data_IF_502335317830
#
_entry.id   IF_502335317830
#
_cell.length_a   1.000
_cell.length_b   1.000
_cell.length_c   1.000
_cell.angle_alpha   90.00
_cell.angle_beta   90.00
_cell.angle_gamma   90.00
#
_symmetry.space_group_name_H-M   'P 1'
#
loop_
_entity.id
_entity.type
_entity.pdbx_description
1 polymer ?
#
# COMPACT_ATOMS: atom_id res chain seq x y z
N UNK A 1 -28.67 4.21 -10.54
CA UNK A 1 -29.66 3.62 -11.48
C UNK A 1 -30.66 4.58 -11.80
N UNK A 2 -31.36 6.20 -11.24
CA UNK A 2 -31.86 6.32 -11.58
C UNK A 2 -31.16 7.58 -12.55
N UNK A 3 -29.83 8.12 -12.26
CA UNK A 3 -29.09 9.10 -13.26
C UNK A 3 -28.86 8.02 -14.68
N UNK A 4 -28.54 6.69 -14.53
CA UNK A 4 -28.32 6.25 -15.93
C UNK A 4 -29.79 5.71 -16.73
N UNK A 5 -30.87 5.99 -16.06
CA UNK A 5 -31.88 5.50 -16.59
C UNK A 5 -31.85 6.56 -17.75
N UNK A 6 -31.44 7.97 -17.61
CA UNK A 6 -32.14 9.00 -18.91
C UNK A 6 -30.79 9.25 -19.70
N UNK A 7 -29.64 8.61 -19.53
CA UNK A 7 -28.53 8.68 -20.17
C UNK A 7 -28.59 7.38 -21.68
N UNK A 8 -27.60 8.20 -22.82
CA UNK A 8 -27.70 7.03 -23.64
C UNK A 8 -26.70 5.85 -23.49
N UNK A 9 -26.39 4.93 -23.78
CA UNK A 9 -25.47 3.86 -23.12
C UNK A 9 -24.64 3.45 -23.41
N UNK A 10 -23.82 4.90 -24.54
CA UNK A 10 -21.94 5.07 -24.61
C UNK A 10 -22.08 5.91 -23.33
N UNK A 11 -22.56 6.60 -22.91
CA UNK A 11 -22.17 7.20 -21.75
C UNK A 11 -21.95 6.35 -20.11
N UNK A 12 -22.63 5.34 -20.17
CA UNK A 12 -22.55 4.55 -19.25
C UNK A 12 -21.36 4.31 -18.58
N UNK A 13 -20.19 3.96 -19.23
CA UNK A 13 -19.11 4.21 -18.24
C UNK A 13 -18.73 5.16 -17.72
N UNK A 14 -18.54 6.04 -18.05
CA UNK A 14 -18.43 7.87 -17.44
C UNK A 14 -19.04 7.81 -16.43
N UNK A 15 -20.09 7.45 -16.58
CA UNK A 15 -20.88 7.56 -15.19
C UNK A 15 -20.66 6.71 -13.71
N UNK A 16 -20.38 5.33 -14.35
CA UNK A 16 -20.51 4.15 -13.34
C UNK A 16 -18.55 5.03 -13.11
N UNK A 17 -17.85 4.96 -13.28
CA UNK A 17 -16.95 5.64 -13.20
C UNK A 17 -16.48 6.60 -11.78
N UNK A 18 -18.06 7.64 -12.30
CA UNK A 18 -17.89 8.34 -10.66
C UNK A 18 -18.42 8.15 -9.84
N UNK A 19 -19.07 6.66 -9.83
CA UNK A 19 -19.37 5.61 -8.81
C UNK A 19 -18.80 4.54 -8.22
N UNK A 20 -17.35 3.93 -9.01
CA UNK A 20 -16.45 3.04 -8.69
C UNK A 20 -16.22 2.39 -7.00
N UNK A 21 -16.31 3.65 -6.16
CA UNK A 21 -16.05 3.55 -4.64
C UNK A 21 -17.37 3.08 -4.28
N UNK A 22 -18.23 3.19 -4.78
CA UNK A 22 -19.74 2.60 -4.29
C UNK A 22 -19.65 1.36 -4.47
N UNK A 23 -19.03 1.09 -5.80
CA UNK A 23 -19.32 -0.57 -6.62
C UNK A 23 -18.02 -1.31 -5.76
N UNK A 24 -17.21 -0.51 -5.71
CA UNK A 24 -16.15 -1.03 -4.90
C UNK A 24 -16.35 -1.68 -2.69
N UNK A 25 -17.51 -1.00 -2.87
CA UNK A 25 -17.67 -1.02 -1.41
C UNK A 25 -18.63 -2.30 -0.81
N UNK A 26 -18.47 -2.67 0.43
CA UNK A 26 -18.96 -3.92 0.75
C UNK A 26 -20.61 -3.57 0.77
N UNK A 27 -20.90 -2.57 0.81
CA UNK A 27 -22.51 -2.14 0.76
C UNK A 27 -23.20 -2.20 -0.83
N UNK A 28 -22.45 -2.72 -1.76
CA UNK A 28 -23.03 -2.72 -3.39
C UNK A 28 -23.64 -3.80 -3.13
N UNK A 29 -23.54 -4.78 -2.89
CA UNK A 29 -24.11 -5.89 -3.03
C UNK A 29 -25.79 -6.20 -1.95
N UNK A 30 -25.54 -5.13 -1.02
CA UNK A 30 -26.93 -5.12 -0.21
C UNK A 30 -27.40 -3.74 -0.84
N UNK A 31 -27.40 -2.70 -1.57
CA UNK A 31 -28.03 -1.79 -2.29
C UNK A 31 -28.65 -2.71 -3.41
N UNK A 32 -27.81 -3.28 -3.79
CA UNK A 32 -28.50 -4.03 -5.28
C UNK A 32 -29.61 -4.89 -4.80
N UNK A 33 -29.88 -5.60 -3.52
CA UNK A 33 -30.62 -6.32 -2.98
C UNK A 33 -31.71 -5.82 -2.65
N UNK A 34 -31.37 -4.37 -2.27
CA UNK A 34 -32.65 -3.63 -1.91
C UNK A 34 -33.66 -3.24 -2.79
N UNK A 35 -32.84 -2.25 -3.85
CA UNK A 35 -33.66 -2.26 -5.49
C UNK A 35 -34.38 -3.23 -5.85
N UNK A 36 -33.40 -4.40 -5.94
CA UNK A 36 -34.54 -5.77 -6.39
C UNK A 36 -36.04 -6.14 -5.82
N UNK A 37 -35.50 -5.77 -4.97
CA UNK A 37 -37.00 -5.89 -3.16
C UNK A 37 -37.81 -4.97 -3.63
N UNK A 38 -37.45 -3.35 -3.80
CA UNK A 38 -38.17 -2.66 -4.21
C UNK A 38 -39.04 -2.95 -5.27
N UNK A 39 -38.23 -3.41 -6.51
CA UNK A 39 -38.70 -3.85 -7.34
C UNK A 39 -40.14 -5.15 -7.69
N UNK A 40 -39.83 -6.28 -6.76
CA UNK A 40 -40.69 -7.31 -6.25
C UNK A 40 -41.98 -6.32 -5.77
N UNK A 41 -41.49 -5.48 -4.65
CA UNK A 41 -42.71 -4.71 -3.94
C UNK A 41 -43.83 -4.21 -4.83
N UNK A 42 -43.20 -3.37 -5.56
CA UNK A 42 -44.00 -2.81 -7.11
C UNK A 42 -44.77 -3.01 -7.67
N UNK A 43 -44.41 -4.80 -8.04
CA UNK A 43 -44.69 -5.72 -8.61
C UNK A 43 -46.03 -6.40 -7.58
N UNK A 44 -45.86 -6.77 -6.58
CA UNK A 44 -47.08 -7.15 -5.67
C UNK A 44 -48.15 -5.69 -5.35
N UNK A 45 -47.69 -4.67 -5.13
CA UNK A 45 -48.69 -4.05 -4.81
C UNK A 45 -49.55 -3.80 -6.58
N UNK A 46 -48.81 -3.86 -7.92
CA UNK A 46 -49.44 -3.92 -8.89
C UNK A 46 -50.43 -4.89 -8.91
N UNK A 47 -50.23 -6.00 -8.73
CA UNK A 47 -51.32 -7.23 -8.24
C UNK A 47 -52.49 -6.92 -7.43
N UNK A 48 -52.25 -6.46 -6.47
CA UNK A 48 -52.94 -6.02 -5.42
C UNK A 48 -54.06 -4.55 -5.94
N UNK A 49 -53.60 -4.36 -7.16
CA UNK A 49 -54.70 -3.33 -7.81
C UNK A 49 -55.31 -3.83 -9.07
N UNK A 50 -55.29 -4.91 -9.59
CA UNK A 50 -55.83 -5.55 -10.48
C UNK A 50 -55.30 -5.10 -11.97
N UNK A 51 -54.23 -4.58 -11.94
CA UNK A 51 -53.13 -4.05 -13.05
C UNK A 51 -52.78 -5.23 -13.58
N UNK A 52 -52.43 -6.44 -13.31
CA UNK A 52 -52.09 -7.53 -13.50
C UNK A 52 -51.83 -8.18 -15.47
N UNK A 53 -51.70 -6.85 -16.60
CA UNK A 53 -52.04 -6.82 -18.25
C UNK A 53 -50.77 -7.45 -18.11
N UNK A 54 -50.90 -8.52 -19.42
CA UNK A 54 -49.73 -9.18 -19.91
C UNK A 54 -48.47 -8.21 -20.62
N UNK A 55 -49.05 -6.82 -20.57
CA UNK A 55 -48.16 -5.65 -21.14
C UNK A 55 -48.22 -4.25 -20.66
N UNK A 56 -47.62 -4.48 -19.37
CA UNK A 56 -47.80 -3.47 -18.38
C UNK A 56 -46.17 -2.11 -18.88
N UNK A 57 -46.62 -0.96 -18.70
CA UNK A 57 -45.78 -0.33 -18.80
C UNK A 57 -44.49 -0.38 -17.51
N UNK A 58 -45.10 -1.17 -16.67
CA UNK A 58 -44.12 -1.42 -15.17
C UNK A 58 -43.44 -2.67 -15.89
N UNK A 59 -43.69 -3.65 -16.89
CA UNK A 59 -42.72 -4.73 -16.89
C UNK A 59 -41.35 -4.29 -17.73
N UNK A 60 -42.07 -3.28 -18.73
CA UNK A 60 -40.65 -2.59 -19.40
C UNK A 60 -39.77 -2.00 -18.72
N UNK A 61 -40.63 -1.27 -17.80
CA UNK A 61 -39.52 -0.34 -16.37
C UNK A 61 -38.54 -1.59 -15.44
N UNK A 62 -39.05 -2.71 -15.34
CA UNK A 62 -38.20 -3.60 -14.62
C UNK A 62 -37.51 -4.78 -15.58
N UNK A 63 -37.95 -4.61 -16.85
CA UNK A 63 -36.74 -4.86 -17.59
C UNK A 63 -35.64 -4.05 -17.85
N UNK A 64 -35.88 -2.79 -17.68
CA UNK A 64 -34.88 -1.85 -18.46
C UNK A 64 -33.92 -1.48 -17.14
N UNK A 65 -34.54 -1.70 -15.63
CA UNK A 65 -33.64 -1.63 -14.50
C UNK A 65 -33.09 -2.75 -14.03
N UNK A 66 -33.39 -3.89 -14.56
CA UNK A 66 -32.73 -5.47 -14.36
C UNK A 66 -31.37 -5.37 -15.63
N UNK A 67 -32.00 -4.61 -16.92
CA UNK A 67 -30.55 -4.16 -17.21
C UNK A 67 -29.44 -3.52 -16.76
N UNK A 68 -29.97 -2.46 -16.34
CA UNK A 68 -28.68 -1.61 -15.98
C UNK A 68 -28.14 -1.53 -14.90
N UNK A 69 -28.93 -2.49 -13.77
CA UNK A 69 -28.07 -3.40 -12.71
C UNK A 69 -27.47 -4.58 -13.15
N UNK A 70 -27.88 -4.96 -14.29
CA UNK A 70 -27.15 -6.42 -14.81
C UNK A 70 -25.75 -5.59 -15.23
N UNK A 71 -25.62 -4.68 -15.76
CA UNK A 71 -24.48 -4.05 -16.77
C UNK A 71 -23.49 -3.47 -15.16
N UNK A 72 -24.23 -2.71 -14.26
CA UNK A 72 -23.53 -2.37 -13.08
C UNK A 72 -23.05 -3.13 -12.39
N UNK A 73 -23.38 -4.66 -12.24
CA UNK A 73 -22.46 -5.81 -11.74
C UNK A 73 -21.85 -6.43 -12.78
N UNK A 74 -21.58 -6.36 -13.97
CA UNK A 74 -20.50 -6.66 -15.17
C UNK A 74 -20.21 -5.97 -14.91
N UNK A 75 -19.84 -4.11 -13.96
CA UNK A 75 -18.69 -3.16 -14.18
C UNK A 75 -18.10 -3.74 -13.43
N UNK A 76 -18.82 -3.64 -11.88
CA UNK A 76 -17.99 -4.02 -10.59
C UNK A 76 -17.15 -4.82 -10.51
N UNK A 77 -17.90 -6.38 -11.28
CA UNK A 77 -16.49 -7.24 -11.64
C UNK A 77 -15.78 -7.51 -12.27
N UNK A 78 -15.76 -6.07 -13.58
CA UNK A 78 -14.51 -5.86 -14.50
C UNK A 78 -13.47 -5.14 -13.57
N UNK A 79 -13.93 -4.35 -12.46
CA UNK A 79 -13.24 -3.03 -11.51
C UNK A 79 -12.48 -4.32 -10.32
N UNK A 80 -13.30 -5.45 -10.31
CA UNK A 80 -12.77 -6.24 -9.05
C UNK A 80 -11.86 -6.73 -9.44
N UNK A 81 -11.72 -7.24 -10.78
CA UNK A 81 -10.91 -8.04 -11.44
C UNK A 81 -9.54 -7.20 -12.02
N UNK A 82 -9.85 -5.84 -12.33
CA UNK A 82 -8.44 -4.85 -12.46
C UNK A 82 -7.73 -4.67 -11.45
N UNK A 83 -8.84 -4.28 -10.55
CA UNK A 83 -8.03 -4.02 -9.24
C UNK A 83 -7.68 -5.41 -8.37
N UNK A 84 -8.04 -6.50 -8.67
CA UNK A 84 -6.96 -7.78 -7.92
C UNK A 84 -5.82 -7.76 -8.99
N UNK A 85 -5.66 -7.52 -10.41
CA UNK A 85 -4.87 -7.73 -11.14
C UNK A 85 -3.75 -6.45 -10.96
N UNK A 86 -4.01 -5.04 -10.52
CA UNK A 86 -2.69 -4.25 -10.09
C UNK A 86 -2.50 -4.50 -8.90
N UNK A 87 -3.08 -5.47 -7.40
CA UNK A 87 -3.31 -5.56 -6.59
C UNK A 87 -1.41 -6.65 -6.61
N UNK A 88 -2.20 -8.08 -7.51
CA UNK A 88 -1.27 -8.90 -7.64
C UNK A 88 -0.03 -8.35 -8.50
N UNK A 89 -0.08 -7.05 -9.00
CA UNK A 89 1.23 -6.64 -9.46
C UNK A 89 2.39 -6.16 -8.59
N UNK A 90 1.22 -5.05 -7.91
CA UNK A 90 1.94 -4.09 -6.60
C UNK A 90 2.90 -5.36 -5.90
N UNK A 91 2.05 -6.56 -5.11
CA UNK A 91 2.34 -7.66 -4.08
C UNK A 91 3.55 -7.94 -4.99
N UNK A 92 3.62 -8.62 -6.13
CA UNK A 92 4.75 -9.39 -6.91
C UNK A 92 6.20 -8.53 -7.14
N UNK A 93 5.80 -7.24 -7.26
CA UNK A 93 7.03 -6.13 -6.88
C UNK A 93 7.53 -5.68 -5.92
N UNK A 94 6.78 -5.97 -4.58
CA UNK A 94 7.28 -5.61 -3.08
C UNK A 94 7.92 -7.17 -2.48
N UNK A 95 7.46 -8.34 -3.08
CA UNK A 95 7.92 -9.40 -2.93
C UNK A 95 9.63 -9.96 -3.75
N UNK A 96 9.83 -9.13 -4.87
CA UNK A 96 10.80 -8.76 -5.27
C UNK A 96 11.75 -7.91 -4.79
N UNK A 97 10.67 -6.91 -3.89
CA UNK A 97 11.98 -6.15 -3.04
C UNK A 97 12.84 -7.39 -2.07
N UNK A 98 11.95 -8.04 -1.35
CA UNK A 98 12.41 -9.08 0.03
C UNK A 98 13.31 -10.21 -0.82
N UNK A 99 13.28 -10.52 -2.04
CA UNK A 99 14.03 -11.35 -2.66
C UNK A 99 15.22 -10.96 -3.48
N UNK A 100 15.15 -9.34 -3.39
CA UNK A 100 16.58 -8.80 -3.63
C UNK A 100 17.16 -8.71 -2.44
N UNK A 101 16.84 -8.71 -0.97
CA UNK A 101 17.63 -8.58 0.56
C UNK A 101 17.45 -9.85 0.51
N UNK A 102 16.98 -11.12 0.21
CA UNK A 102 17.49 -12.31 0.41
C UNK A 102 18.34 -13.07 -0.70
N UNK A 103 18.89 -12.53 -2.24
CA UNK A 103 19.46 -12.92 -2.96
C UNK A 103 21.16 -12.25 -2.63
N UNK A 104 21.04 -11.17 -2.18
CA UNK A 104 22.26 -10.54 -1.01
C UNK A 104 22.93 -11.79 0.14
N UNK A 105 21.54 -12.24 1.21
CA UNK A 105 22.14 -13.06 2.02
C UNK A 105 22.38 -14.50 1.71
N UNK A 106 22.19 -14.71 0.64
CA UNK A 106 22.32 -16.10 -0.31
C UNK A 106 23.81 -16.22 -1.37
N UNK A 107 24.34 -14.61 -1.19
CA UNK A 107 25.07 -15.16 -2.41
C UNK A 107 26.57 -15.96 -1.47
N UNK A 108 26.78 -16.71 -2.44
CA UNK A 108 27.99 -18.01 -2.01
C UNK A 108 29.43 -17.25 -2.64
N UNK A 109 29.40 -16.09 -2.55
CA UNK A 109 30.71 -15.54 -2.30
C UNK A 109 30.87 -14.58 -0.78
N UNK A 110 30.15 -14.56 -0.30
CA UNK A 110 30.08 -14.38 1.31
C UNK A 110 29.99 -15.86 1.90
N UNK A 111 31.53 -16.01 2.36
CA UNK A 111 32.01 -17.12 3.64
C UNK A 111 32.10 -17.06 4.76
N UNK A 112 31.88 -15.79 5.24
CA UNK A 112 31.46 -15.30 6.74
C UNK A 112 30.53 -14.30 6.84
N UNK A 113 29.75 -14.96 8.23
CA UNK A 113 28.65 -14.50 9.03
C UNK A 113 28.85 -12.50 8.84
N UNK A 114 30.09 -12.19 9.23
CA UNK A 114 30.49 -11.29 9.40
C UNK A 114 30.70 -10.40 7.55
N UNK A 115 31.01 -11.04 6.69
CA UNK A 115 31.31 -10.30 5.79
C UNK A 115 29.53 -10.27 5.18
N UNK A 116 28.90 -11.51 5.05
CA UNK A 116 27.20 -11.57 4.37
C UNK A 116 26.73 -10.15 5.35
N UNK A 117 26.73 -9.97 6.76
CA UNK A 117 26.09 -8.57 7.45
C UNK A 117 26.76 -7.59 7.14
N UNK A 118 27.61 -7.20 6.88
CA UNK A 118 28.01 -5.82 5.95
C UNK A 118 27.36 -6.04 4.86
N UNK A 119 28.05 -6.90 4.08
CA UNK A 119 27.02 -6.77 2.49
C UNK A 119 25.70 -6.67 2.53
N UNK A 120 24.87 -7.10 3.37
CA UNK A 120 23.10 -6.75 3.53
C UNK A 120 23.05 -5.58 4.34
N UNK A 121 23.65 -5.17 5.27
CA UNK A 121 24.05 -3.73 5.18
C UNK A 121 24.23 -2.39 4.40
N UNK A 122 25.30 -2.80 3.65
CA UNK A 122 25.13 -1.83 2.35
C UNK A 122 24.12 -2.00 1.53
N UNK A 123 23.66 -3.35 1.06
CA UNK A 123 22.78 -3.49 0.12
C UNK A 123 21.21 -2.82 0.55
N UNK A 124 21.00 -3.43 1.99
CA UNK A 124 19.93 -2.54 2.58
C UNK A 124 19.92 -1.15 2.97
N UNK A 125 20.43 -0.29 2.60
CA UNK A 125 21.45 1.29 3.18
C UNK A 125 21.00 0.99 1.36
N UNK A 126 21.17 0.79 0.71
CA UNK A 126 21.16 1.07 -1.23
C UNK A 126 19.57 0.84 -1.36
N UNK A 127 18.98 0.35 -0.87
CA UNK A 127 17.71 0.12 -1.56
C UNK A 127 16.74 1.19 -0.17
N UNK A 128 17.25 1.43 0.29
CA UNK A 128 16.20 2.46 1.42
C UNK A 128 15.28 3.25 0.44
N UNK A 129 15.10 3.91 -0.65
CA UNK A 129 14.24 4.71 -1.32
C UNK A 129 12.57 3.63 -1.70
N UNK A 130 13.41 2.42 -1.94
CA UNK A 130 12.34 1.13 -1.96
C UNK A 130 11.60 0.97 -0.99
N UNK A 131 12.30 0.96 0.23
CA UNK A 131 11.34 1.03 1.67
C UNK A 131 10.18 2.30 1.89
N UNK A 132 9.23 2.49 0.98
CA UNK A 132 8.20 3.63 0.88
C UNK A 132 7.17 2.67 2.22
N UNK A 133 6.23 3.72 2.88
CA UNK A 133 5.25 3.27 3.69
C UNK A 133 4.22 2.70 2.52
N UNK A 134 4.11 2.40 1.14
CA UNK A 134 3.59 1.27 0.97
C UNK A 134 4.65 -0.24 1.02
N UNK A 135 5.73 0.14 0.97
CA UNK A 135 6.50 -1.64 1.45
C UNK A 135 6.44 -1.75 2.76
N UNK A 136 6.53 -0.95 4.01
CA UNK A 136 6.48 -1.21 4.88
C UNK A 136 4.85 -1.35 5.00
N UNK A 137 3.89 -0.99 4.83
CA UNK A 137 2.51 -1.30 5.10
C UNK A 137 2.13 -2.99 4.56
N UNK A 138 2.94 -3.29 3.20
CA UNK A 138 2.76 -4.27 2.67
C UNK A 138 3.50 -5.41 3.68
N UNK A 139 4.78 -5.13 4.41
CA UNK A 139 5.55 -6.58 5.26
C UNK A 139 4.50 -6.75 6.20
N UNK A 140 3.47 -5.19 7.04
CA UNK A 140 2.56 -5.44 7.93
C UNK A 140 1.41 -6.77 7.44
N UNK A 141 1.30 -6.35 6.24
CA UNK A 141 -0.14 -6.94 6.19
C UNK A 141 0.61 -8.62 5.92
N UNK A 142 1.76 -8.77 5.42
CA UNK A 142 2.09 -9.88 4.95
C UNK A 142 2.75 -11.09 5.96
N UNK A 143 3.18 -10.09 6.82
CA UNK A 143 3.30 -10.74 8.18
C UNK A 143 2.11 -10.85 9.14
N UNK A 144 1.21 -10.32 8.96
CA UNK A 144 0.26 -10.63 9.63
C UNK A 144 -0.92 -11.59 8.54
N UNK A 145 -0.95 -12.04 7.64
CA UNK A 145 -1.39 -12.76 7.21
C UNK A 145 -1.17 -13.99 7.36
N UNK A 146 0.26 -14.28 6.81
CA UNK A 146 1.18 -15.86 7.70
C UNK A 146 0.45 -15.82 8.82
N UNK A 147 0.93 -14.99 9.97
CA UNK A 147 0.14 -15.18 11.51
C UNK A 147 -1.05 -15.75 11.11
N UNK A 148 -2.03 -15.68 10.74
CA UNK A 148 -3.10 -15.68 10.75
C UNK A 148 -3.65 -17.19 10.14
N UNK A 149 -2.98 -17.06 8.84
CA UNK A 149 -2.98 -18.26 8.30
C UNK A 149 -2.04 -19.59 9.27
N UNK A 150 -1.36 -19.66 9.79
CA UNK A 150 -0.65 -20.18 10.85
C UNK A 150 -1.64 -20.53 11.92
N UNK A 151 -1.92 -19.47 13.04
CA UNK A 151 -3.23 -19.91 13.89
C UNK A 151 -4.22 -20.12 13.28
N UNK A 152 -4.77 -20.04 12.36
CA UNK A 152 -5.89 -21.21 12.01
C UNK A 152 -5.73 -22.42 11.86
N UNK A 153 -4.54 -22.70 11.27
CA UNK A 153 -3.99 -24.26 11.12
C UNK A 153 -3.34 -24.69 12.80
N UNK A 154 -3.26 -23.69 13.48
CA UNK A 154 -2.80 -24.61 14.75
C UNK A 154 -1.42 -24.78 15.07
N UNK A 155 -0.77 -24.23 13.59
CA UNK A 155 0.91 -24.30 13.58
C UNK A 155 1.48 -23.48 13.91
N UNK A 156 1.28 -22.39 14.31
CA UNK A 156 2.01 -21.26 15.09
C UNK A 156 3.76 -21.29 15.34
N UNK A 157 3.15 -22.39 16.08
CA UNK A 157 4.13 -22.25 17.72
C UNK A 157 5.23 -23.64 16.87
N UNK A 158 5.15 -23.98 15.11
CA UNK A 158 5.66 -25.15 14.78
C UNK A 158 6.69 -24.50 13.90
N UNK A 159 8.48 -24.87 14.17
CA UNK A 159 9.13 -24.34 13.43
C UNK A 159 9.53 -24.69 11.99
N UNK A 160 8.73 -26.03 12.14
CA UNK A 160 9.04 -26.44 10.38
C UNK A 160 7.91 -25.48 9.17
N UNK A 161 6.64 -25.01 9.87
CA UNK A 161 5.99 -24.67 9.01
C UNK A 161 5.43 -23.22 9.05
N UNK A 162 6.75 -22.58 9.56
CA UNK A 162 6.80 -21.10 10.14
C UNK A 162 8.31 -20.48 9.30
N UNK A 163 8.83 -21.22 8.27
CA UNK A 163 10.07 -20.77 7.69
C UNK A 163 9.93 -19.18 7.15
N UNK A 164 8.77 -19.38 6.18
CA UNK A 164 8.73 -18.09 5.56
C UNK A 164 8.05 -16.86 6.84
N UNK A 165 7.45 -17.27 7.71
CA UNK A 165 7.05 -16.23 8.43
C UNK A 165 8.32 -15.41 9.21
N UNK A 166 9.24 -16.59 9.39
CA UNK A 166 10.69 -16.07 10.17
C UNK A 166 11.14 -15.13 8.94
N UNK A 167 11.22 -15.57 7.53
CA UNK A 167 12.01 -14.85 6.52
C UNK A 167 11.59 -12.92 6.63
N UNK A 168 10.05 -12.94 6.89
CA UNK A 168 9.26 -11.80 6.56
C UNK A 168 10.00 -11.15 8.07
N UNK A 169 9.67 -11.47 9.41
CA UNK A 169 10.18 -11.27 10.67
C UNK A 169 11.20 -10.79 10.29
N UNK A 170 12.43 -11.11 9.32
CA UNK A 170 14.19 -10.72 9.72
C UNK A 170 13.70 -9.68 9.00
N UNK A 171 13.32 -9.86 7.59
CA UNK A 171 13.42 -8.61 6.62
C UNK A 171 13.01 -7.84 7.18
N UNK A 172 11.46 -7.37 7.96
CA UNK A 172 10.92 -6.72 8.71
C UNK A 172 11.71 -5.76 9.89
N UNK A 173 12.28 -6.67 10.72
CA UNK A 173 12.98 -5.84 11.89
C UNK A 173 14.22 -5.44 10.78
N UNK A 174 15.04 -5.75 9.72
CA UNK A 174 16.24 -5.33 9.29
C UNK A 174 15.81 -4.31 8.81
N UNK A 175 14.51 -4.03 7.98
CA UNK A 175 14.27 -2.42 7.12
C UNK A 175 13.77 -1.77 8.15
N UNK A 176 13.33 -2.16 9.36
CA UNK A 176 12.71 -1.07 10.18
C UNK A 176 14.30 -0.62 10.99
N UNK A 177 14.90 -1.13 11.29
CA UNK A 177 16.39 -0.84 11.90
C UNK A 177 17.12 -0.01 11.05
N UNK A 178 17.09 -0.59 9.98
CA UNK A 178 17.79 0.74 8.67
C UNK A 178 16.76 2.09 8.31
N UNK A 179 15.84 2.02 8.42
CA UNK A 179 14.56 3.37 8.58
C UNK A 179 14.91 3.90 10.17
N UNK A 180 14.95 3.36 10.83
CA UNK A 180 15.40 3.84 12.63
C UNK A 180 17.44 4.46 12.51
N UNK A 181 17.28 3.92 12.22
CA UNK A 181 19.40 4.89 11.95
C UNK A 181 18.86 6.11 11.11
N UNK A 182 18.60 6.11 10.18
CA UNK A 182 18.07 7.15 9.37
C UNK A 182 17.27 8.16 10.44
N UNK A 183 15.93 7.93 11.10
CA UNK A 183 15.25 8.86 11.65
C UNK A 183 15.78 9.38 13.08
N UNK A 184 17.08 8.58 13.65
CA UNK A 184 17.86 8.92 14.46
C UNK A 184 18.78 9.87 14.17
N UNK A 185 19.82 9.95 13.15
CA UNK A 185 20.13 11.00 12.81
C UNK A 185 19.37 12.33 12.27
N UNK A 186 18.37 12.53 12.04
CA UNK A 186 17.43 13.58 11.58
C UNK A 186 17.03 14.02 12.91
N UNK A 187 16.72 13.09 13.82
CA UNK A 187 16.32 13.61 15.20
C UNK A 187 17.47 14.24 15.94
N UNK A 188 18.50 13.78 16.09
CA UNK A 188 20.19 14.26 16.43
C UNK A 188 20.35 16.03 16.05
N UNK A 189 19.58 16.10 14.54
CA UNK A 189 19.53 17.32 13.80
C UNK A 189 18.58 18.59 14.44
N UNK A 190 17.17 17.78 14.29
CA UNK A 190 16.40 18.45 15.09
C UNK A 190 16.65 18.87 16.76
N UNK A 191 17.62 17.99 17.20
CA UNK A 191 17.43 18.26 18.77
C UNK A 191 18.74 19.39 18.95
N UNK A 192 19.68 19.53 17.65
CA UNK A 192 20.38 20.43 17.58
C UNK A 192 19.85 21.98 17.63
N UNK A 193 19.08 22.03 16.78
CA UNK A 193 17.89 22.85 16.11
C UNK A 193 17.69 23.43 17.55
N UNK A 194 16.69 22.63 17.77
CA UNK A 194 15.70 23.00 19.25
C UNK A 194 16.46 23.35 20.89
N UNK A 195 18.16 22.91 20.72
CA UNK A 195 18.76 23.57 21.60
C UNK A 195 18.80 24.89 21.79
N UNK A 196 18.86 25.46 20.54
CA UNK A 196 19.25 26.87 20.43
C UNK A 196 18.50 27.83 21.09
N UNK A 197 18.45 28.90 21.62
CA UNK A 197 17.84 29.82 22.37
C UNK A 197 17.20 30.45 22.21
N UNK A 198 17.32 31.63 20.96
CA UNK A 198 16.66 32.50 20.70
C UNK A 198 15.95 31.64 19.03
N UNK A 199 14.84 32.52 18.84
CA UNK A 199 13.89 31.66 17.45
C UNK A 199 15.11 32.19 15.84
N UNK A 200 15.95 33.22 16.10
CA UNK A 200 16.56 33.49 14.89
C UNK A 200 17.81 31.89 14.65
N UNK A 201 18.51 32.20 16.09
CA UNK A 201 19.41 31.17 15.85
C UNK A 201 18.95 30.02 15.33
N UNK A 202 17.76 29.31 15.87
CA UNK A 202 17.13 28.18 15.08
C UNK A 202 16.80 28.44 13.85
N UNK A 203 16.44 29.39 13.21
CA UNK A 203 16.32 29.59 11.90
C UNK A 203 17.31 29.64 10.97
N UNK A 204 18.47 30.30 11.19
CA UNK A 204 19.68 30.16 10.71
C UNK A 204 20.37 29.05 10.71
N UNK A 205 20.23 27.96 11.67
CA UNK A 205 20.80 26.88 11.98
C UNK A 205 19.93 25.57 11.12
N UNK A 206 19.32 25.84 11.04
CA UNK A 206 18.02 25.20 10.38
C UNK A 206 18.09 25.18 8.78
N UNK A 207 18.46 26.50 7.94
CA UNK A 207 18.77 27.15 6.74
C UNK A 207 20.40 26.19 6.38
N UNK A 208 21.19 26.42 7.27
CA UNK A 208 22.58 25.51 7.12
C UNK A 208 22.18 24.51 6.97
N UNK A 209 21.58 23.60 8.06
CA UNK A 209 21.22 22.39 7.77
C UNK A 209 20.40 21.62 6.62
N UNK A 210 19.54 22.30 6.18
CA UNK A 210 19.00 22.18 4.95
C UNK A 210 19.33 22.37 3.47
N UNK A 211 20.33 23.59 3.53
CA UNK A 211 21.41 23.86 2.49
C UNK A 211 22.46 22.24 2.19
N UNK A 212 22.53 21.83 3.45
CA UNK A 212 23.50 20.75 3.73
C UNK A 212 22.90 19.38 3.27
N UNK A 213 21.53 18.97 3.53
CA UNK A 213 20.98 18.25 2.94
C UNK A 213 20.90 17.41 2.01
N UNK A 214 21.38 15.96 2.26
CA UNK A 214 21.61 15.04 0.49
C UNK A 214 20.31 15.04 0.02
N UNK A 215 20.06 14.94 -1.11
CA UNK A 215 18.57 15.03 -2.03
C UNK A 215 17.85 13.77 -1.61
N UNK A 216 18.90 12.30 -0.99
CA UNK A 216 18.04 11.36 -0.46
C UNK A 216 17.13 11.90 0.94
N UNK A 217 17.72 12.51 1.44
CA UNK A 217 17.16 12.72 2.65
C UNK A 217 16.49 14.14 3.29
N UNK A 218 15.86 14.92 2.27
CA UNK A 218 15.32 15.88 2.51
C UNK A 218 13.62 15.39 2.85
N UNK A 219 13.02 14.88 1.55
CA UNK A 219 11.70 14.13 1.97
C UNK A 219 11.42 13.37 3.61
N UNK A 220 12.05 12.40 3.96
CA UNK A 220 12.51 12.20 5.02
C UNK A 220 12.74 12.82 6.38
N UNK A 221 13.45 14.16 6.14
CA UNK A 221 13.45 14.89 7.09
C UNK A 221 12.47 16.15 7.40
N UNK A 222 11.48 16.17 6.63
CA UNK A 222 10.74 17.04 6.39
C UNK A 222 9.70 16.13 7.29
N UNK A 223 8.99 14.68 6.83
CA UNK A 223 8.09 14.01 7.15
C UNK A 223 8.65 13.69 9.06
N UNK A 224 10.00 13.31 9.15
CA UNK A 224 10.11 13.35 10.39
C UNK A 224 9.12 14.81 11.26
N UNK A 225 9.96 15.72 10.96
CA UNK A 225 9.21 17.29 11.68
C UNK A 225 7.50 17.29 11.24
N UNK A 226 7.42 16.92 11.17
CA UNK A 226 6.00 17.08 10.69
C UNK A 226 5.26 16.06 11.58
N UNK A 227 5.69 14.66 11.77
CA UNK A 227 5.61 13.65 12.40
C UNK A 227 5.35 14.16 13.81
N UNK A 228 6.63 14.96 14.00
CA UNK A 228 6.88 15.27 15.48
C UNK A 228 5.99 16.61 15.66
N UNK A 229 5.44 17.16 15.46
CA UNK A 229 4.80 18.59 15.08
C UNK A 229 3.36 18.24 15.64
N UNK A 230 3.05 16.83 14.45
CA UNK A 230 1.14 16.18 14.88
C UNK A 230 1.31 15.44 15.87
N UNK A 231 2.46 14.82 16.60
CA UNK A 231 2.33 14.47 17.93
C UNK A 231 1.90 15.09 18.76
N UNK A 232 2.44 16.32 18.97
CA UNK A 232 2.59 17.42 19.78
C UNK A 232 0.93 17.35 19.73
N UNK A 233 -0.40 17.88 18.95
CA UNK A 233 -1.32 17.85 18.39
C UNK A 233 -2.44 17.01 19.52
N UNK A 234 -1.84 15.47 19.18
CA UNK A 234 -2.79 14.32 19.43
C UNK A 234 -2.60 14.23 21.33
N UNK A 235 -1.36 14.49 21.70
CA UNK A 235 -1.02 14.87 22.81
C UNK A 235 -2.03 15.59 23.91
N UNK A 236 -3.29 15.47 24.21
CA UNK A 236 -4.22 16.34 25.47
C UNK A 236 -4.57 15.04 25.89
N UNK A 237 -4.00 13.85 26.47
CA UNK A 237 -3.97 12.67 27.61
C UNK A 237 -3.15 11.78 28.24
N UNK A 238 -1.88 12.70 28.23
CA UNK A 238 -1.07 12.08 29.12
C UNK A 238 -0.66 13.38 30.69
N UNK A 239 -0.43 12.57 31.43
CA UNK A 239 0.40 13.80 33.01
C UNK A 239 1.85 14.04 32.47
N UNK A 240 2.21 15.21 31.89
CA UNK A 240 3.85 15.71 31.94
C UNK A 240 3.66 17.03 32.54
N UNK A 241 4.70 17.30 32.83
CA UNK A 241 5.03 18.54 33.37
C UNK A 241 5.08 19.95 32.23
N UNK A 242 3.84 20.26 32.85
CA UNK A 242 2.98 21.60 31.79
C UNK A 242 4.29 22.89 31.43
N UNK A 243 5.20 23.13 32.17
CA UNK A 243 6.25 24.59 32.24
C UNK A 243 7.23 23.52 30.95
N UNK A 244 7.78 22.73 31.43
CA UNK A 244 8.58 22.03 30.41
C UNK A 244 8.15 21.96 28.66
N UNK A 245 7.07 21.35 29.04
CA UNK A 245 6.33 21.07 27.47
C UNK A 245 6.24 22.25 27.05
N UNK A 246 5.31 23.33 27.54
CA UNK A 246 5.38 24.64 26.91
C UNK A 246 6.37 25.21 25.87
N UNK A 247 7.28 25.31 26.71
CA UNK A 247 8.66 25.61 26.16
C UNK A 247 9.28 24.56 24.84
N UNK A 248 9.36 23.51 24.94
CA UNK A 248 9.69 22.77 24.07
C UNK A 248 8.44 22.71 22.67
N UNK A 249 6.91 22.62 22.93
CA UNK A 249 6.06 22.86 22.14
C UNK A 249 6.47 23.97 21.27
N UNK A 250 6.80 25.25 21.90
CA UNK A 250 6.82 26.75 21.13
C UNK A 250 7.62 26.18 20.14
N UNK A 251 9.00 25.78 20.61
CA UNK A 251 10.35 25.59 20.02
C UNK A 251 10.13 24.70 18.37
N UNK A 252 9.45 23.40 19.14
CA UNK A 252 9.25 22.23 17.93
C UNK A 252 7.88 23.43 16.39
N UNK A 253 7.05 23.92 16.87
CA UNK A 253 5.78 24.73 16.56
C UNK A 253 6.32 25.56 15.50
N UNK A 254 7.42 26.78 16.16
CA UNK A 254 8.37 27.53 15.31
C UNK A 254 9.38 26.59 14.33
N UNK A 255 10.12 25.41 14.36
CA UNK A 255 10.94 24.37 13.78
C UNK A 255 9.80 24.04 12.77
N UNK A 256 8.88 23.94 12.73
CA UNK A 256 7.46 23.20 12.38
C UNK A 256 7.33 24.14 10.73
N UNK A 257 7.00 25.92 11.33
CA UNK A 257 6.87 26.83 10.24
C UNK A 257 8.23 27.28 9.85
N UNK A 258 9.24 27.58 10.16
CA UNK A 258 10.30 27.77 9.62
C UNK A 258 10.71 26.99 8.42
N UNK A 259 10.70 25.21 8.93
CA UNK A 259 11.19 24.20 7.91
C UNK A 259 10.18 24.38 6.52
N UNK A 260 8.56 24.52 6.49
CA UNK A 260 7.83 24.85 5.28
C UNK A 260 8.05 26.26 4.78
N UNK A 261 8.65 27.21 5.33
CA UNK A 261 8.98 28.59 5.27
C UNK A 261 10.48 28.61 4.44
N UNK A 262 11.29 27.63 4.86
CA UNK A 262 12.68 27.43 3.64
C UNK A 262 12.53 26.34 2.90
N UNK A 263 11.56 25.24 3.20
CA UNK A 263 11.48 24.21 2.46
C UNK A 263 9.99 24.13 1.37
N UNK A 264 9.42 24.88 0.87
CA UNK A 264 8.41 24.72 0.23
C UNK A 264 7.90 23.90 -1.19
N UNK A 265 6.99 23.67 -1.35
CA UNK A 265 7.01 22.34 -1.81
C UNK A 265 7.67 21.89 -3.14
N UNK A 266 8.18 23.42 -3.92
CA UNK A 266 8.94 23.32 -5.04
C UNK A 266 10.23 23.27 -4.55
N UNK A 267 10.66 24.14 -3.64
CA UNK A 267 12.34 23.76 -3.53
C UNK A 267 12.49 21.98 -3.05
N UNK A 268 11.34 21.33 -2.15
CA UNK A 268 11.42 20.14 -1.66
C UNK A 268 11.88 19.20 -3.13
N UNK A 269 10.94 19.67 -4.28
CA UNK A 269 11.14 18.76 -5.53
C UNK A 269 12.26 18.85 -6.43
N UNK A 270 13.03 20.12 -6.09
CA UNK A 270 14.18 20.62 -7.23
C UNK A 270 15.06 19.67 -6.46
N UNK A 271 15.46 19.48 -4.71
CA UNK A 271 16.64 19.28 -3.96
C UNK A 271 16.45 17.42 -4.04
N UNK A 272 14.95 17.05 -4.31
CA UNK A 272 14.85 15.44 -3.99
C UNK A 272 14.93 14.92 -5.72
N UNK A 273 15.07 15.89 -6.68
CA UNK A 273 14.91 15.38 -8.20
C UNK A 273 15.98 14.22 -8.40
N UNK A 274 16.82 14.39 -7.78
CA UNK A 274 17.75 13.07 -8.39
C UNK A 274 17.78 12.11 -7.63
N UNK A 275 17.11 12.08 -6.34
CA UNK A 275 16.52 10.68 -5.59
C UNK A 275 15.30 10.17 -6.13
N UNK A 276 14.30 11.25 -6.88
CA UNK A 276 13.18 10.51 -7.28
C UNK A 276 13.08 10.02 -8.53
N UNK A 277 14.23 10.61 -9.79
CA UNK A 277 14.65 9.91 -10.41
C UNK A 277 15.83 8.36 -10.61
N UNK A 278 16.50 8.44 -9.34
CA UNK A 278 17.25 7.58 -9.18
C UNK A 278 16.16 6.30 -8.65
N UNK A 279 15.03 6.27 -7.86
CA UNK A 279 13.78 5.24 -7.34
C UNK A 279 12.81 5.29 -8.68
N UNK A 280 12.66 6.19 -9.69
CA UNK A 280 12.30 5.36 -10.71
C UNK A 280 12.71 4.68 -11.15
N UNK A 281 14.20 4.64 -11.97
CA UNK A 281 14.27 3.96 -12.84
C UNK A 281 15.34 2.75 -11.91
N UNK A 282 15.54 2.60 -10.36
CA UNK A 282 15.31 1.45 -9.87
C UNK A 282 13.67 0.47 -9.99
N UNK A 283 13.10 1.22 -9.83
CA UNK A 283 11.29 0.74 -9.84
C UNK A 283 11.70 0.04 -11.27
N UNK A 284 11.81 0.58 -12.25
CA UNK A 284 11.66 0.35 -13.76
C UNK A 284 12.43 -0.60 -14.01
N UNK A 285 13.53 -1.22 -13.23
CA UNK A 285 14.67 -2.09 -13.74
C UNK A 285 14.17 -3.16 -13.18
N UNK A 286 13.76 -3.05 -11.30
CA UNK A 286 12.42 -3.97 -11.02
C UNK A 286 11.58 -5.07 -11.91
N UNK A 287 10.55 -4.21 -12.71
CA UNK A 287 9.76 -4.28 -13.04
C UNK A 287 10.11 -5.01 -14.98
N UNK A 288 11.46 -4.45 -15.36
CA UNK A 288 12.02 -4.72 -16.64
C UNK A 288 11.96 -6.66 -16.23
N UNK A 289 13.04 -6.92 -14.94
CA UNK A 289 13.69 -8.22 -14.41
C UNK A 289 12.23 -9.01 -14.40
N UNK A 290 11.48 -8.78 -13.40
CA UNK A 290 10.18 -9.58 -13.26
C UNK A 290 9.40 -9.69 -14.53
N UNK A 291 9.71 -8.98 -15.35
CA UNK A 291 9.33 -8.87 -17.15
C UNK A 291 10.21 -10.27 -17.69
N UNK A 292 11.40 -10.01 -18.06
CA UNK A 292 12.39 -10.87 -18.12
C UNK A 292 11.91 -12.09 -17.63
N UNK A 293 11.96 -12.22 -16.32
CA UNK A 293 11.87 -13.55 -15.73
C UNK A 293 10.91 -14.74 -16.08
N UNK A 294 9.32 -13.68 -16.32
CA UNK A 294 8.28 -14.05 -16.96
C UNK A 294 8.45 -14.79 -17.92
N UNK A 295 9.10 -13.88 -19.20
CA UNK A 295 9.26 -14.29 -20.62
C UNK A 295 10.05 -15.62 -20.15
N UNK A 296 11.28 -15.49 -19.39
CA UNK A 296 11.85 -17.12 -19.00
C UNK A 296 11.30 -18.30 -18.72
N UNK A 297 10.22 -17.99 -17.95
CA UNK A 297 9.61 -18.62 -17.40
C UNK A 297 7.97 -19.35 -18.49
N UNK A 298 8.10 -18.72 -19.49
CA UNK A 298 6.97 -19.31 -20.79
C UNK A 298 7.83 -19.69 -21.83
N UNK A 299 9.04 -19.20 -21.71
CA UNK A 299 9.75 -20.03 -23.09
C UNK A 299 10.21 -21.19 -22.31
N UNK A 300 10.16 -21.62 -21.21
CA UNK A 300 11.07 -23.09 -20.35
C UNK A 300 9.63 -23.71 -20.48
N UNK A 301 8.57 -23.25 -20.01
CA UNK A 301 7.34 -23.99 -20.29
C UNK A 301 6.57 -24.08 -21.71
N UNK A 302 7.49 -23.36 -22.85
CA UNK A 302 7.24 -24.35 -24.47
C UNK A 302 8.19 -25.09 -24.68
N UNK A 303 9.25 -24.98 -24.05
CA UNK A 303 10.30 -25.84 -24.25
C UNK A 303 10.49 -26.92 -23.45
N UNK A 304 10.02 -26.83 -22.19
CA UNK A 304 9.72 -28.54 -21.99
C UNK A 304 8.03 -28.53 -22.00
N UNK A 305 7.80 -29.48 -23.03
CA UNK A 305 6.81 -30.15 -23.13
C UNK A 305 6.04 -30.85 -21.67
N UNK A 306 6.60 -31.08 -20.76
CA UNK A 306 6.38 -31.10 -19.56
C UNK A 306 5.56 -30.25 -18.62
N UNK A 307 4.21 -31.15 -18.60
CA UNK A 307 3.19 -30.51 -17.73
C UNK A 307 3.76 -30.50 -16.55
N UNK A 308 4.30 -28.76 -16.05
CA UNK A 308 4.09 -28.83 -14.57
C UNK A 308 2.71 -28.75 -13.90
N UNK A 309 2.02 -28.27 -14.80
CA UNK A 309 0.50 -28.03 -13.60
C UNK A 309 -0.10 -29.51 -13.15
N UNK A 310 0.40 -30.89 -14.58
CA UNK A 310 -0.31 -31.69 -14.07
C UNK A 310 0.90 -32.42 -12.48
N UNK A 311 1.91 -31.18 -12.14
CA UNK A 311 2.37 -31.91 -11.21
C UNK A 311 2.38 -30.85 -9.67
N UNK A 312 1.79 -29.77 -9.86
CA UNK A 312 1.24 -29.04 -9.13
C UNK A 312 -0.19 -29.38 -8.83
N UNK A 313 -1.06 -30.20 -9.43
CA UNK A 313 -2.25 -30.81 -9.49
C UNK A 313 -2.22 -32.27 -8.42
N UNK A 314 -0.71 -32.70 -8.47
CA UNK A 314 -0.29 -33.69 -7.19
C UNK A 314 -0.69 -33.13 -6.17
N UNK A 315 0.10 -32.15 -5.77
CA UNK A 315 -0.12 -31.55 -4.34
C UNK A 315 -1.46 -30.47 -4.35
N UNK A 316 -2.18 -30.41 -5.20
CA UNK A 316 -3.98 -29.85 -4.70
C UNK A 316 -4.56 -30.92 -4.58
N UNK A 317 -4.51 -32.73 -4.57
CA UNK A 317 -5.86 -33.06 -4.32
C UNK A 317 -4.95 -34.22 -3.49
N UNK A 318 -4.28 -33.82 -2.04
CA UNK A 318 -4.76 -34.58 -0.98
C UNK A 318 -5.75 -33.81 -0.05
N UNK A 319 -6.93 -34.44 -0.21
CA UNK A 319 -8.00 -35.19 0.71
C UNK A 319 -8.50 -33.66 1.27
N UNK A 320 -9.73 -33.39 0.84
CA UNK A 320 -11.02 -33.04 1.93
C UNK A 320 -11.62 -34.17 1.65
N UNK A 321 -11.73 -35.02 2.74
CA UNK A 321 -12.58 -35.92 3.54
C UNK A 321 -11.54 -37.71 3.68
N UNK A 322 -11.00 -37.40 5.19
CA UNK A 322 -11.77 -38.02 6.02
C UNK A 322 -11.47 -37.61 7.70
#
# INVERSE_FOLDING_TARGET
VDELWDMPEDRFREVAENYKDLMLSDNFVGLLKERMEEMVQRDLDAMRRGEDGEDTELKKRHEREREILGQLVIYAQLLVKETQALGAELEAHQIEVIRSICKVAMDPKHTTEEETAIALSDAVREMRLLFDDAFVAYIKYAVAEEEGRLARAGQLDDPDHNEWLFVLKIVQQGVYREIAKGINRYLEHIWYVLRMHTADERRDLLELFIDDLPTMDVRPFVQVVDNIASSLGDAVKGDFDSAVIGTMTNKILQLHRDLHELLPPERIDLMARDADEWAAKQKERMVEQTRIAKQRLKAARETDGVDFDAQLNIQGDVDRFE
#
